data_IF_576397594304
#
_entry.id   IF_576397594304
#
_cell.length_a   1.000
_cell.length_b   1.000
_cell.length_c   1.000
_cell.angle_alpha   90.00
_cell.angle_beta   90.00
_cell.angle_gamma   90.00
#
_symmetry.space_group_name_H-M   'P 1'
#
loop_
_entity.id
_entity.type
_entity.pdbx_description
1 polymer ?
#
# COMPACT_ATOMS: atom_id res chain seq x y z
N UNK A 1 8.68 -24.37 -4.94
CA UNK A 1 7.62 -23.60 -4.23
C UNK A 1 8.06 -22.56 -5.05
N UNK A 2 7.02 -21.65 -5.68
CA UNK A 2 7.34 -20.61 -7.17
C UNK A 2 7.10 -19.12 -6.01
N UNK A 3 8.09 -18.62 -5.89
CA UNK A 3 8.04 -16.81 -5.66
C UNK A 3 8.03 -15.76 -6.80
N UNK A 4 6.70 -15.68 -7.10
CA UNK A 4 7.09 -14.26 -7.81
C UNK A 4 7.04 -12.60 -7.23
N UNK A 5 7.35 -11.70 -7.90
CA UNK A 5 7.35 -10.61 -7.53
C UNK A 5 7.27 -9.64 -8.99
N UNK A 6 6.35 -8.22 -8.68
CA UNK A 6 6.11 -7.66 -9.72
C UNK A 6 6.24 -6.01 -9.07
N UNK A 7 6.81 -5.22 -9.78
CA UNK A 7 6.97 -3.46 -9.73
C UNK A 7 5.82 -3.18 -11.05
N UNK A 8 4.70 -3.12 -10.31
CA UNK A 8 3.64 -2.56 -10.56
C UNK A 8 2.98 -1.64 -9.15
N UNK A 9 1.58 -1.18 -9.80
CA UNK A 9 0.80 -0.31 -8.57
C UNK A 9 0.04 -1.82 -8.18
N UNK A 10 -0.54 -1.64 -6.82
CA UNK A 10 -1.23 -2.70 -6.03
C UNK A 10 -2.61 -3.07 -6.66
N UNK A 11 -3.17 -1.87 -6.68
CA UNK A 11 -4.53 -1.65 -6.50
C UNK A 11 -4.90 -2.43 -8.34
N UNK A 12 -3.40 -2.24 -9.70
CA UNK A 12 -3.89 -2.86 -10.59
C UNK A 12 -3.78 -4.39 -10.44
N UNK A 13 -2.59 -4.55 -9.72
CA UNK A 13 -2.83 -6.17 -9.39
C UNK A 13 -3.77 -7.12 -8.88
N UNK A 14 -4.36 -6.30 -8.28
CA UNK A 14 -5.66 -6.72 -7.40
C UNK A 14 -6.39 -6.94 -7.90
N UNK A 15 -7.42 -5.80 -8.63
CA UNK A 15 -7.93 -5.86 -10.18
C UNK A 15 -8.20 -7.25 -10.98
N UNK A 16 -6.83 -7.88 -11.54
CA UNK A 16 -6.87 -8.60 -12.26
C UNK A 16 -6.73 -9.95 -11.32
N UNK A 17 -6.48 -9.85 -9.94
CA UNK A 17 -6.62 -11.10 -9.01
C UNK A 17 -8.14 -12.16 -8.95
N UNK A 18 -8.40 -13.24 -9.31
CA UNK A 18 -10.03 -13.68 -9.42
C UNK A 18 -10.12 -13.62 -7.38
N UNK A 19 -11.62 -13.40 -7.13
CA UNK A 19 -11.86 -13.62 -5.75
C UNK A 19 -11.33 -14.56 -5.15
N UNK A 20 -11.28 -14.63 -3.52
CA UNK A 20 -10.54 -15.88 -3.07
C UNK A 20 -9.14 -16.75 -3.29
N UNK A 21 -8.61 -15.96 -4.42
CA UNK A 21 -7.02 -16.40 -4.71
C UNK A 21 -6.31 -16.52 -4.11
N UNK A 22 -6.01 -15.85 -2.80
CA UNK A 22 -5.07 -15.77 -1.84
C UNK A 22 -5.43 -16.46 -0.04
N UNK A 23 -5.15 -17.62 0.94
CA UNK A 23 -5.51 -18.13 1.40
C UNK A 23 -4.92 -17.04 2.41
N UNK A 24 -3.72 -16.03 2.23
CA UNK A 24 -3.94 -15.12 3.26
C UNK A 24 -2.78 -13.51 2.09
N UNK A 25 -3.77 -12.67 2.42
CA UNK A 25 -3.03 -11.38 2.14
C UNK A 25 -2.89 -10.48 2.93
N UNK A 26 -1.53 -9.88 2.58
CA UNK A 26 -0.60 -8.80 3.45
C UNK A 26 -0.71 -7.78 2.99
N UNK A 27 -0.77 -6.35 3.55
CA UNK A 27 -0.75 -5.35 3.04
C UNK A 27 0.22 -4.23 4.02
N UNK A 28 0.88 -3.69 3.37
CA UNK A 28 1.52 -2.20 4.02
C UNK A 28 0.94 -0.49 3.55
N UNK A 29 -0.31 -0.75 3.48
CA UNK A 29 -0.75 0.84 2.69
C UNK A 29 -0.16 2.04 3.10
N UNK A 30 -0.11 2.97 2.30
CA UNK A 30 0.04 4.25 2.54
C UNK A 30 -0.32 4.63 4.17
N UNK A 31 -0.56 4.43 5.09
CA UNK A 31 -0.65 4.56 6.94
C UNK A 31 0.19 6.22 6.89
N UNK A 32 1.49 6.45 6.37
CA UNK A 32 1.94 7.82 6.82
C UNK A 32 1.65 8.88 6.79
N UNK A 33 0.24 8.66 7.31
CA UNK A 33 -0.13 10.63 7.37
C UNK A 33 0.96 11.60 7.71
N UNK A 34 0.89 12.68 6.89
CA UNK A 34 1.87 13.53 7.42
C UNK A 34 3.00 13.19 7.59
N UNK A 35 3.30 11.90 7.41
CA UNK A 35 4.98 11.46 8.11
C UNK A 35 6.27 12.26 7.19
N UNK A 36 6.06 12.11 5.94
CA UNK A 36 6.90 13.27 4.89
C UNK A 36 6.76 14.34 4.80
N UNK A 37 5.88 15.11 6.33
CA UNK A 37 5.65 16.48 6.21
C UNK A 37 6.07 16.82 7.59
N UNK A 38 6.37 15.61 8.52
CA UNK A 38 6.97 15.76 10.01
C UNK A 38 8.41 16.07 9.83
N UNK A 39 9.07 17.25 9.79
CA UNK A 39 10.28 18.18 10.45
C UNK A 39 9.33 18.34 11.55
N UNK A 40 10.76 18.39 12.74
CA UNK A 40 11.75 19.17 12.70
C UNK A 40 12.75 18.38 13.85
N UNK A 41 13.97 16.98 13.79
CA UNK A 41 15.45 17.38 14.47
C UNK A 41 16.62 16.64 13.67
N UNK A 42 16.05 16.49 12.10
CA UNK A 42 17.07 16.08 11.36
C UNK A 42 18.51 16.83 11.02
N UNK A 43 19.69 16.57 11.46
CA UNK A 43 21.23 16.59 11.16
C UNK A 43 21.59 16.67 10.09
N UNK A 44 20.42 16.17 8.92
CA UNK A 44 21.29 15.93 7.89
C UNK A 44 20.30 16.16 7.09
N UNK A 45 20.69 15.85 5.04
CA UNK A 45 20.01 16.70 4.37
C UNK A 45 18.51 16.48 4.08
N UNK A 46 17.39 17.81 4.26
CA UNK A 46 15.77 17.47 4.12
C UNK A 46 16.09 17.48 2.35
N UNK A 47 14.95 16.68 2.31
CA UNK A 47 13.88 16.61 1.00
C UNK A 47 12.68 16.98 0.91
N UNK A 48 12.40 17.52 -0.09
CA UNK A 48 10.82 18.01 -0.05
C UNK A 48 10.31 17.53 0.49
N UNK A 49 8.66 17.20 1.24
CA UNK A 49 7.60 16.01 1.67
C UNK A 49 7.09 16.28 0.36
N UNK A 50 6.69 14.91 0.25
CA UNK A 50 5.97 13.98 -0.81
C UNK A 50 4.61 13.97 -0.49
N UNK A 51 3.78 14.25 -1.42
CA UNK A 51 2.00 14.04 -1.01
C UNK A 51 1.32 12.49 -1.08
N UNK A 52 2.43 11.15 -1.09
CA UNK A 52 1.54 9.71 -1.01
C UNK A 52 0.91 9.80 0.12
N UNK A 53 1.47 10.45 0.98
CA UNK A 53 1.09 10.61 2.44
C UNK A 53 -0.12 10.88 3.24
N UNK A 54 -0.26 11.41 2.40
CA UNK A 54 -1.57 12.84 3.10
C UNK A 54 -2.83 12.37 3.41
N UNK A 55 -3.28 10.82 2.75
CA UNK A 55 -4.37 10.15 3.39
C UNK A 55 -4.32 8.90 3.29
N UNK A 56 -5.27 8.28 3.79
CA UNK A 56 -5.25 6.67 4.54
C UNK A 56 -6.10 6.21 2.87
N UNK A 57 -5.48 4.89 2.26
CA UNK A 57 -6.55 4.40 1.63
C UNK A 57 -8.01 4.78 1.70
N UNK A 58 -8.35 4.39 0.43
CA UNK A 58 -10.30 4.47 0.55
C UNK A 58 -10.69 3.19 0.63
N UNK A 59 -11.76 3.31 0.41
CA UNK A 59 -12.30 1.94 1.49
C UNK A 59 -12.40 1.07 0.28
N UNK A 60 -12.12 1.12 -1.13
CA UNK A 60 -12.00 0.49 -2.07
C UNK A 60 -11.04 -0.51 -2.46
N UNK A 61 -9.59 0.03 -1.58
CA UNK A 61 -8.80 -0.84 -1.16
C UNK A 61 -8.83 -1.87 -0.10
N UNK A 62 -9.59 -1.99 0.40
CA UNK A 62 -9.77 -2.34 1.64
C UNK A 62 -10.47 -3.79 0.41
N UNK A 63 -11.77 -3.49 0.08
CA UNK A 63 -12.75 -4.37 -0.65
C UNK A 63 -12.19 -5.14 -1.44
N UNK A 64 -11.39 -4.61 -2.08
CA UNK A 64 -10.32 -5.41 -3.27
C UNK A 64 -9.62 -6.53 -2.20
N UNK A 65 -8.85 -5.88 -1.63
CA UNK A 65 -7.87 -6.70 -0.27
C UNK A 65 -8.84 -8.11 -0.11
N UNK A 66 -10.08 -7.95 0.82
CA UNK A 66 -11.05 -8.71 1.12
C UNK A 66 -11.62 -9.47 0.13
N UNK A 67 -11.66 -8.97 -0.88
CA UNK A 67 -12.47 -9.59 -2.32
C UNK A 67 -10.86 -11.13 -2.66
N UNK A 68 -9.66 -10.59 -2.99
CA UNK A 68 -8.81 -11.70 -3.57
C UNK A 68 -8.38 -12.81 -2.11
N UNK A 69 -8.73 -12.30 -0.83
CA UNK A 69 -8.38 -13.34 0.29
C UNK A 69 -9.56 -14.29 0.40
N UNK A 70 -8.80 -15.17 1.15
CA UNK A 70 -10.54 -16.41 1.59
C UNK A 70 -10.51 -15.94 3.12
N UNK A 71 -9.95 -14.95 3.55
CA UNK A 71 -10.03 -14.33 5.36
C UNK A 71 -11.61 -13.81 5.77
#
# INVERSE_FOLDING_TARGET
>A
MISETYNMDCMDYMRSVPKHFFDLAIVDPPYGIGRSSMGEKKKWKSYNPKDWDNAPPDRKYFEELFRISKN
#
